data_IF_549503921856
#
_entry.id   IF_549503921856
#
_cell.length_a   1.000
_cell.length_b   1.000
_cell.length_c   1.000
_cell.angle_alpha   90.00
_cell.angle_beta   90.00
_cell.angle_gamma   90.00
#
_symmetry.space_group_name_H-M   'P 1'
#
loop_
_entity.id
_entity.type
_entity.pdbx_description
1 polymer ?
#
# COMPACT_ATOMS: atom_id res chain seq x y z
N UNK A 1 24.13 -68.20 17.16
CA UNK A 1 23.45 -67.14 18.23
C UNK A 1 24.12 -65.28 17.56
N UNK A 2 23.36 -65.47 16.74
CA UNK A 2 23.57 -64.12 16.18
C UNK A 2 22.20 -63.24 16.09
N UNK A 3 22.48 -62.41 16.81
CA UNK A 3 21.15 -61.18 17.08
C UNK A 3 21.56 -60.11 15.83
N UNK A 4 20.17 -60.38 14.85
CA UNK A 4 20.28 -59.23 13.58
C UNK A 4 19.81 -57.65 14.22
N UNK A 5 20.25 -56.64 14.76
CA UNK A 5 19.57 -55.61 14.87
C UNK A 5 19.19 -54.69 13.37
N UNK A 6 17.95 -54.63 13.19
CA UNK A 6 17.15 -54.33 12.50
C UNK A 6 17.16 -52.64 13.10
N UNK A 7 17.44 -51.37 12.26
CA UNK A 7 17.73 -50.30 12.25
C UNK A 7 16.02 -50.08 11.90
N UNK A 8 15.46 -49.27 12.63
CA UNK A 8 13.61 -48.70 11.97
C UNK A 8 14.52 -47.50 11.24
N UNK A 9 14.39 -46.92 10.08
CA UNK A 9 14.68 -45.58 9.20
C UNK A 9 13.39 -45.30 9.54
N UNK A 10 12.93 -44.12 10.38
CA UNK A 10 11.88 -42.97 10.46
C UNK A 10 12.08 -42.43 9.23
N UNK A 11 11.36 -42.21 8.21
CA UNK A 11 11.13 -41.14 6.77
C UNK A 11 10.63 -39.88 7.78
N UNK A 12 10.87 -39.18 7.87
CA UNK A 12 10.12 -37.62 8.55
C UNK A 12 9.47 -37.39 7.55
N UNK A 13 8.11 -37.51 6.71
CA UNK A 13 7.44 -36.62 5.59
C UNK A 13 7.50 -35.74 6.09
N UNK A 14 8.12 -34.58 5.71
CA UNK A 14 7.85 -32.98 5.51
C UNK A 14 7.13 -32.95 4.36
N UNK A 15 5.82 -32.84 5.19
CA UNK A 15 4.73 -32.22 4.50
C UNK A 15 5.21 -30.78 4.15
N UNK A 16 6.01 -30.59 2.67
CA UNK A 16 6.17 -29.39 2.23
C UNK A 16 4.73 -28.53 1.46
N UNK A 17 3.26 -28.64 2.28
CA UNK A 17 2.53 -27.90 2.19
C UNK A 17 2.92 -26.50 2.10
N UNK A 18 3.26 -25.91 1.13
CA UNK A 18 3.09 -24.63 0.55
C UNK A 18 2.21 -23.76 1.05
N UNK A 19 2.28 -23.56 2.18
CA UNK A 19 1.31 -22.37 3.22
C UNK A 19 1.03 -21.50 2.57
N UNK A 20 -0.12 -20.81 1.56
CA UNK A 20 -0.50 -19.95 1.27
C UNK A 20 -0.66 -18.59 2.32
N UNK A 21 -0.99 -19.62 3.58
CA UNK A 21 -1.97 -18.67 4.88
C UNK A 21 -1.16 -19.69 5.90
N UNK A 22 -0.84 -18.47 6.99
CA UNK A 22 -0.28 -19.20 8.15
C UNK A 22 -0.60 -18.06 9.05
N UNK A 23 -0.63 -18.06 10.58
CA UNK A 23 -0.47 -17.41 11.90
C UNK A 23 0.54 -16.84 12.19
N UNK A 24 0.77 -15.37 11.89
CA UNK A 24 1.66 -14.64 12.34
C UNK A 24 1.23 -13.08 13.08
N UNK A 25 2.35 -12.40 13.76
CA UNK A 25 2.06 -11.01 14.19
C UNK A 25 3.94 -10.24 13.75
N UNK A 26 3.60 -9.70 13.51
CA UNK A 26 4.76 -8.79 12.99
C UNK A 26 5.76 -8.47 14.16
N UNK A 27 7.49 -7.94 14.40
CA UNK A 27 8.02 -7.70 15.53
C UNK A 27 7.32 -6.79 16.04
N UNK A 28 7.81 -6.65 17.72
CA UNK A 28 7.28 -5.58 18.54
C UNK A 28 7.47 -4.23 17.72
N UNK A 29 6.72 -3.53 18.12
CA UNK A 29 7.24 -1.88 18.04
C UNK A 29 8.38 -1.15 18.43
N UNK A 30 8.79 -2.01 19.55
CA UNK A 30 10.24 -1.70 20.70
C UNK A 30 8.99 -1.33 21.48
N UNK A 31 10.23 -0.22 22.63
CA UNK A 31 9.11 0.86 23.63
C UNK A 31 8.05 0.35 24.07
N UNK A 32 7.52 0.52 24.99
CA UNK A 32 5.93 0.93 25.56
C UNK A 32 5.47 2.03 24.86
N UNK A 33 4.47 1.99 24.47
CA UNK A 33 3.30 2.98 23.76
C UNK A 33 3.32 4.08 24.26
N UNK A 34 3.90 5.54 23.75
CA UNK A 34 3.92 6.95 23.97
C UNK A 34 2.04 6.92 24.07
N UNK A 35 1.81 7.94 24.71
CA UNK A 35 0.33 8.73 24.80
C UNK A 35 1.07 9.85 24.06
N UNK A 36 -0.33 10.44 23.39
CA UNK A 36 0.05 11.23 21.93
C UNK A 36 -0.86 11.07 21.00
N UNK A 37 -0.88 12.32 20.30
CA UNK A 37 -1.55 12.06 18.83
C UNK A 37 -0.80 12.69 17.80
N UNK A 38 -1.26 12.08 16.42
CA UNK A 38 -0.56 13.09 15.37
C UNK A 38 -1.89 14.26 14.58
N UNK A 39 -1.04 15.59 14.78
CA UNK A 39 -1.85 16.64 14.08
C UNK A 39 -1.63 16.56 12.64
N UNK A 40 -2.27 16.77 11.75
CA UNK A 40 -2.61 17.13 10.15
C UNK A 40 -1.98 18.56 10.06
N UNK A 41 -1.29 18.45 9.10
CA UNK A 41 -0.70 19.79 8.61
C UNK A 41 -0.31 20.03 7.15
N UNK A 42 -1.58 19.99 6.16
CA UNK A 42 -0.89 20.14 4.55
C UNK A 42 -0.72 21.65 4.48
N UNK A 43 -0.45 21.02 3.33
CA UNK A 43 0.34 21.99 2.03
C UNK A 43 -1.09 22.42 1.41
N UNK A 44 -1.46 23.60 1.38
CA UNK A 44 -2.74 24.02 0.71
C UNK A 44 -2.79 23.93 -1.07
N UNK A 45 -1.63 23.48 -2.23
CA UNK A 45 -1.93 23.56 -2.87
C UNK A 45 -0.70 21.83 -3.22
N UNK A 46 -1.26 21.19 -4.02
CA UNK A 46 -0.58 19.94 -4.54
C UNK A 46 0.67 20.46 -5.33
N UNK A 47 1.64 19.31 -5.01
CA UNK A 47 3.02 19.09 -5.18
C UNK A 47 3.21 18.53 -6.30
N UNK A 48 2.32 17.58 -6.68
CA UNK A 48 2.32 16.88 -8.20
C UNK A 48 0.65 17.55 -9.01
N UNK A 49 1.00 18.21 -10.02
CA UNK A 49 -0.66 18.54 -10.31
C UNK A 49 -0.49 17.64 -12.01
N UNK A 50 -1.76 17.38 -12.31
CA UNK A 50 -1.65 16.30 -13.56
C UNK A 50 -1.16 17.40 -14.69
N UNK A 51 -0.74 16.65 -15.83
CA UNK A 51 0.08 17.09 -17.01
C UNK A 51 -1.08 17.36 -18.48
N UNK A 52 -1.59 18.83 -19.19
CA UNK A 52 -1.63 18.54 -19.98
C UNK A 52 -0.96 17.33 -21.41
N UNK A 53 -1.88 16.35 -22.04
CA UNK A 53 -1.42 15.76 -23.06
C UNK A 53 -0.26 14.95 -22.39
N UNK A 54 -0.30 14.31 -21.22
CA UNK A 54 0.75 13.70 -21.00
C UNK A 54 0.02 12.30 -20.30
N UNK A 55 0.70 10.81 -20.08
CA UNK A 55 0.40 9.97 -19.31
C UNK A 55 -0.33 10.14 -17.92
N UNK A 56 -0.59 11.28 -17.24
CA UNK A 56 -1.35 11.48 -16.15
C UNK A 56 -2.08 12.89 -16.51
N UNK A 57 -2.87 13.00 -17.39
CA UNK A 57 -3.75 14.11 -18.03
C UNK A 57 -5.20 14.12 -16.93
N UNK A 58 -5.28 12.83 -16.77
CA UNK A 58 -7.15 12.78 -15.92
C UNK A 58 -6.74 12.77 -14.70
N UNK A 59 -5.89 11.86 -14.02
CA UNK A 59 -5.29 11.67 -12.65
C UNK A 59 -3.62 11.61 -12.35
N UNK A 60 -3.04 12.43 -10.95
CA UNK A 60 -1.89 11.75 -10.58
C UNK A 60 -1.69 11.40 -9.53
N UNK A 61 -2.12 9.86 -9.00
CA UNK A 61 -2.71 9.93 -7.55
C UNK A 61 -2.01 8.64 -7.09
N UNK A 62 -1.77 7.55 -6.32
CA UNK A 62 -0.83 6.62 -5.12
C UNK A 62 0.56 7.21 -5.20
N UNK A 63 0.90 7.88 -4.52
CA UNK A 63 2.23 8.24 -4.59
C UNK A 63 2.70 7.15 -3.61
N UNK A 64 4.53 6.82 -4.15
CA UNK A 64 4.99 5.71 -3.88
C UNK A 64 6.56 6.56 -3.46
N UNK A 65 6.68 6.93 -2.56
CA UNK A 65 7.92 7.63 -2.26
C UNK A 65 9.27 7.18 -1.50
N UNK A 66 10.16 6.97 -1.92
CA UNK A 66 11.43 6.53 -1.96
C UNK A 66 12.91 7.41 -1.93
N UNK A 67 13.57 7.34 -1.33
CA UNK A 67 14.64 8.68 -0.84
C UNK A 67 16.11 7.69 -1.42
N UNK A 68 16.62 8.05 -1.70
CA UNK A 68 17.58 7.57 -2.14
C UNK A 68 19.11 7.99 -2.76
N UNK A 69 20.26 8.27 -1.87
CA UNK A 69 21.13 9.01 -2.66
C UNK A 69 20.71 10.48 -2.54
N UNK A 70 20.35 10.75 -1.59
CA UNK A 70 20.24 12.33 -1.41
C UNK A 70 18.78 12.77 -2.40
N UNK A 71 18.32 12.07 -3.30
CA UNK A 71 17.38 12.39 -3.80
C UNK A 71 15.73 11.44 -3.55
N UNK A 72 15.06 12.56 -3.90
CA UNK A 72 13.36 11.26 -3.64
C UNK A 72 12.81 10.85 -5.14
N UNK A 73 12.37 9.95 -5.10
CA UNK A 73 11.44 9.29 -5.79
C UNK A 73 10.64 8.75 -5.88
N UNK A 74 9.10 9.43 -6.51
CA UNK A 74 8.07 9.19 -6.43
C UNK A 74 7.34 8.40 -7.56
N UNK A 75 7.25 6.98 -7.34
CA UNK A 75 6.59 5.97 -7.91
C UNK A 75 5.09 5.86 -8.26
N UNK A 76 4.44 7.31 -9.50
CA UNK A 76 2.81 7.53 -8.78
C UNK A 76 2.36 7.10 -9.97
N UNK A 77 0.75 6.36 -9.85
CA UNK A 77 0.37 6.31 -10.75
C UNK A 77 -0.41 7.56 -11.59
N UNK A 78 -0.24 7.54 -12.61
CA UNK A 78 -0.97 8.67 -13.86
C UNK A 78 -1.77 7.89 -14.68
N UNK A 79 -3.50 8.45 -14.67
CA UNK A 79 -3.89 7.80 -16.03
C UNK A 79 -4.40 8.76 -16.93
N UNK A 80 -4.25 8.46 -18.32
CA UNK A 80 -4.66 8.95 -19.20
C UNK A 80 -5.42 8.99 -20.07
N UNK A 81 -6.41 8.70 -19.08
CA UNK A 81 -8.11 8.55 -20.17
C UNK A 81 -8.37 7.30 -20.28
N UNK A 82 -7.64 6.26 -20.29
CA UNK A 82 -7.61 4.83 -20.88
C UNK A 82 -7.21 4.13 -20.00
N UNK A 83 -6.15 3.99 -19.29
CA UNK A 83 -5.27 3.20 -18.48
C UNK A 83 -4.13 3.84 -17.91
N UNK A 84 -3.85 3.19 -16.63
CA UNK A 84 -3.48 3.67 -15.05
C UNK A 84 -1.68 3.05 -15.66
N UNK A 85 -1.24 4.25 -15.71
CA UNK A 85 0.38 4.04 -15.45
C UNK A 85 1.05 4.25 -14.50
N UNK A 86 2.48 3.22 -14.25
CA UNK A 86 3.28 4.01 -13.38
C UNK A 86 4.46 4.80 -14.07
N UNK A 87 4.20 6.33 -13.49
CA UNK A 87 5.27 7.41 -13.61
C UNK A 87 6.18 7.72 -12.34
N UNK A 88 7.26 8.20 -13.22
CA UNK A 88 8.10 8.78 -12.18
C UNK A 88 8.47 10.04 -12.36
N UNK A 89 8.62 10.45 -10.99
CA UNK A 89 8.81 11.86 -10.67
C UNK A 89 9.85 11.99 -9.34
N UNK A 90 11.21 13.03 -9.43
CA UNK A 90 11.86 13.07 -9.28
C UNK A 90 12.37 14.21 -8.00
N UNK A 91 12.76 14.84 -7.09
CA UNK A 91 12.81 15.37 -5.74
C UNK A 91 13.99 15.69 -5.16
N UNK A 92 14.21 16.54 -4.75
CA UNK A 92 15.78 16.88 -3.49
C UNK A 92 15.25 17.04 -2.49
N UNK A 93 13.90 17.57 -2.33
CA UNK A 93 13.35 18.39 -0.79
C UNK A 93 12.13 17.24 -0.97
N UNK A 94 11.63 16.17 -1.74
CA UNK A 94 10.24 16.02 -1.35
C UNK A 94 8.74 16.59 -1.32
N UNK A 95 9.01 18.19 -1.90
CA UNK A 95 7.74 18.94 -2.50
C UNK A 95 8.10 19.31 -3.58
N UNK A 96 9.07 19.82 -4.07
CA UNK A 96 9.22 20.41 -5.79
C UNK A 96 9.41 19.44 -6.75
N UNK A 97 8.91 18.68 -7.43
CA UNK A 97 9.29 17.56 -8.18
C UNK A 97 9.14 17.95 -9.50
N UNK A 98 9.66 17.04 -9.79
CA UNK A 98 10.16 16.97 -11.81
C UNK A 98 9.77 15.77 -12.35
N UNK A 99 8.55 15.87 -13.11
CA UNK A 99 8.12 14.47 -14.01
C UNK A 99 9.22 14.07 -14.61
N UNK A 100 9.41 12.51 -14.96
CA UNK A 100 10.47 12.32 -15.66
C UNK A 100 10.01 11.22 -16.56
N UNK A 101 8.13 10.66 -16.52
CA UNK A 101 7.81 10.46 -17.68
C UNK A 101 7.22 8.55 -16.83
N UNK A 102 7.03 8.13 -18.06
CA UNK A 102 6.79 6.56 -17.99
C UNK A 102 7.51 5.81 -17.33
N UNK A 103 7.39 4.59 -16.71
CA UNK A 103 7.99 3.64 -16.94
C UNK A 103 7.17 2.24 -16.73
N UNK A 104 5.92 2.13 -16.15
CA UNK A 104 5.36 1.10 -16.78
C UNK A 104 3.99 1.04 -17.51
N UNK A 105 3.60 0.23 -18.08
CA UNK A 105 1.95 0.50 -18.86
C UNK A 105 1.63 -1.03 -18.59
N UNK A 106 0.36 -1.69 -18.59
CA UNK A 106 -0.09 -3.16 -18.90
C UNK A 106 0.62 -3.70 -19.93
N UNK A 107 1.04 -4.59 -19.54
CA UNK A 107 1.76 -5.65 -21.34
C UNK A 107 0.88 -7.20 -20.49
N UNK A 108 1.18 -7.82 -21.73
CA UNK A 108 0.64 -9.30 -21.29
C UNK A 108 -0.23 -9.41 -20.53
N UNK A 109 0.50 -10.62 -19.48
CA UNK A 109 -0.96 -10.89 -18.21
C UNK A 109 -1.16 -9.62 -17.59
N UNK A 110 -0.94 -9.15 -17.66
CA UNK A 110 -1.47 -7.55 -16.79
C UNK A 110 -2.97 -7.07 -17.56
N UNK A 111 -3.03 -7.62 -18.89
CA UNK A 111 -3.86 -6.78 -19.54
C UNK A 111 -3.70 -5.39 -20.24
N UNK A 112 -4.74 -4.59 -20.18
CA UNK A 112 -4.93 -3.45 -20.91
C UNK A 112 -5.30 -2.20 -19.79
N UNK A 113 -5.51 -2.74 -18.40
CA UNK A 113 -6.21 -1.26 -18.16
C UNK A 113 -5.16 -0.22 -16.50
N UNK A 114 -4.21 -1.76 -15.87
CA UNK A 114 -3.68 -0.82 -14.88
C UNK A 114 -2.05 -1.43 -14.66
N UNK A 115 -1.30 -1.16 -14.98
CA UNK A 115 0.39 -1.00 -14.41
C UNK A 115 0.51 -0.48 -13.29
N UNK A 116 -0.03 0.07 -11.87
CA UNK A 116 0.31 1.11 -11.21
C UNK A 116 -0.14 1.07 -9.95
N UNK A 117 -0.96 1.68 -8.80
CA UNK A 117 -0.93 1.53 -7.57
C UNK A 117 -0.44 0.60 -7.12
N UNK A 118 0.96 1.25 -6.47
CA UNK A 118 2.26 0.42 -6.22
C UNK A 118 2.85 0.76 -5.18
N UNK A 119 3.75 0.12 -4.34
CA UNK A 119 4.61 0.59 -3.29
C UNK A 119 5.93 -0.03 -3.60
N UNK A 120 6.89 1.06 -3.56
CA UNK A 120 7.89 0.64 -3.84
C UNK A 120 9.21 0.92 -2.50
N UNK A 121 10.38 0.06 -2.45
CA UNK A 121 10.91 -0.09 -1.41
C UNK A 121 12.59 -0.05 -2.37
N UNK A 122 13.76 0.33 -1.17
CA UNK A 122 14.84 -0.66 -1.68
C UNK A 122 15.02 -1.59 -0.75
N UNK A 123 15.81 -2.71 -1.65
CA UNK A 123 15.37 -4.14 -0.67
C UNK A 123 17.02 -4.73 -1.56
N UNK A 124 18.05 -5.15 -1.05
CA UNK A 124 19.74 -5.79 -1.16
C UNK A 124 19.94 -4.79 -2.56
N UNK A 125 19.87 -3.06 -1.90
CA UNK A 125 20.46 -2.94 -3.47
C UNK A 125 19.83 -2.41 -4.50
N UNK A 126 18.81 -2.83 -4.60
CA UNK A 126 17.73 -2.85 -6.15
C UNK A 126 16.30 -2.00 -5.32
N UNK A 127 15.96 -1.35 -6.09
CA UNK A 127 14.28 -0.68 -6.17
C UNK A 127 13.86 -2.15 -6.58
N UNK A 128 12.49 -2.41 -5.65
CA UNK A 128 11.73 -3.06 -6.02
C UNK A 128 10.51 -2.88 -5.76
N UNK A 129 9.21 -2.52 -6.75
CA UNK A 129 7.87 -2.37 -6.95
C UNK A 129 7.31 -3.50 -6.76
N UNK A 130 5.85 -3.24 -6.05
CA UNK A 130 4.66 -4.31 -6.05
C UNK A 130 3.88 -3.29 -6.75
N UNK A 131 2.51 -3.47 -7.12
CA UNK A 131 1.97 -2.74 -7.96
C UNK A 131 0.47 -3.61 -8.96
N UNK A 132 -0.52 -3.23 -8.33
CA UNK A 132 -1.21 -4.12 -8.98
C UNK A 132 -2.14 -4.09 -10.93
N UNK A 133 -1.86 -5.40 -10.88
CA UNK A 133 -1.92 -5.42 -12.46
C UNK A 133 -3.14 -6.46 -12.67
N UNK A 134 -3.53 -6.51 -13.91
CA UNK A 134 -4.40 -7.45 -14.32
C UNK A 134 -5.76 -7.39 -14.71
N UNK A 135 -7.01 -8.58 -15.06
CA UNK A 135 -8.26 -7.72 -15.31
C UNK A 135 -9.05 -7.94 -14.43
N UNK A 136 -8.80 -9.75 -13.37
CA UNK A 136 -8.79 -9.70 -11.80
C UNK A 136 -7.90 -8.65 -11.17
N UNK A 137 -7.75 -7.92 -9.99
CA UNK A 137 -6.86 -7.30 -9.64
C UNK A 137 -5.65 -8.14 -8.57
N UNK A 138 -4.43 -8.26 -9.54
CA UNK A 138 -3.64 -9.12 -8.59
C UNK A 138 -2.50 -8.13 -8.10
N UNK A 139 -1.14 -8.54 -7.69
CA UNK A 139 0.20 -8.11 -7.18
C UNK A 139 0.76 -8.63 -8.04
N UNK A 140 1.65 -7.27 -9.11
CA UNK A 140 2.73 -7.82 -9.68
C UNK A 140 4.06 -7.24 -8.91
N UNK A 141 5.27 -7.86 -9.64
CA UNK A 141 6.67 -6.93 -9.41
C UNK A 141 7.36 -6.74 -10.08
N UNK A 142 8.25 -6.01 -10.04
CA UNK A 142 9.08 -5.22 -11.11
C UNK A 142 10.49 -5.11 -10.24
N UNK A 143 11.52 -4.71 -10.62
CA UNK A 143 12.93 -4.50 -10.31
C UNK A 143 13.60 -3.85 -10.74
N UNK A 144 14.43 -3.04 -10.20
CA UNK A 144 15.60 -1.88 -10.79
C UNK A 144 16.74 -1.09 -10.26
N UNK A 145 17.38 -1.19 -10.60
CA UNK A 145 19.02 -0.83 -10.08
C UNK A 145 19.05 0.19 -9.78
N UNK A 146 17.88 1.57 -10.69
CA UNK A 146 18.46 2.61 -11.06
C UNK A 146 17.25 3.56 -10.60
N UNK A 147 15.97 2.72 -10.69
CA UNK A 147 15.03 2.98 -10.25
C UNK A 147 13.88 4.09 -11.80
N UNK A 148 14.82 3.32 -13.07
CA UNK A 148 14.38 4.11 -14.53
C UNK A 148 13.95 2.44 -15.06
N UNK A 149 15.15 2.03 -15.29
CA UNK A 149 15.11 1.02 -16.26
C UNK A 149 14.49 -0.37 -15.78
N UNK A 150 13.27 -0.65 -15.35
CA UNK A 150 11.99 -1.95 -14.45
C UNK A 150 12.34 -3.12 -15.51
N UNK A 151 12.84 -4.31 -14.54
CA UNK A 151 12.59 -5.61 -15.13
C UNK A 151 11.38 -6.49 -14.34
N UNK A 152 10.28 -6.60 -14.83
CA UNK A 152 9.24 -7.19 -13.90
C UNK A 152 9.41 -8.85 -14.22
N UNK A 153 9.02 -9.35 -13.08
CA UNK A 153 8.54 -10.62 -12.56
C UNK A 153 8.00 -11.69 -13.62
N UNK A 154 7.14 -10.86 -14.42
CA UNK A 154 6.29 -11.60 -15.77
C UNK A 154 5.05 -12.56 -14.88
N UNK A 155 4.90 -12.62 -14.10
CA UNK A 155 3.57 -13.00 -13.43
C UNK A 155 3.27 -12.51 -12.22
N UNK A 156 1.93 -12.64 -11.46
CA UNK A 156 1.63 -12.27 -9.85
C UNK A 156 2.54 -12.60 -9.37
N UNK A 157 3.26 -11.95 -8.16
CA UNK A 157 3.43 -12.36 -6.99
C UNK A 157 2.24 -12.59 -5.35
N UNK A 158 1.09 -12.18 -6.00
CA UNK A 158 0.23 -12.46 -4.71
C UNK A 158 -0.97 -12.59 -5.33
N UNK A 159 -1.24 -13.43 -4.94
CA UNK A 159 -2.46 -13.83 -6.20
C UNK A 159 -3.88 -13.90 -5.21
N UNK A 160 -5.32 -13.89 -5.79
CA UNK A 160 -6.63 -13.99 -4.73
C UNK A 160 -6.30 -15.35 -3.87
N UNK A 161 -7.58 -14.77 -3.35
CA UNK A 161 -7.51 -16.09 -2.34
C UNK A 161 -8.51 -17.26 -3.01
N UNK A 162 -9.24 -18.06 -2.50
CA UNK A 162 -9.54 -19.63 -3.38
C UNK A 162 -11.06 -19.36 -2.54
N UNK A 163 -11.80 -19.67 -3.14
CA UNK A 163 -13.69 -19.00 -3.60
C UNK A 163 -14.07 -19.01 -2.21
N UNK A 164 -14.99 -17.99 -1.79
CA UNK A 164 -15.25 -17.93 -0.31
C UNK A 164 -13.85 -17.01 0.32
N UNK A 165 -13.33 -16.59 0.18
CA UNK A 165 -12.56 -16.12 1.21
C UNK A 165 -12.25 -14.29 0.62
N UNK A 166 -12.02 -14.07 1.55
CA UNK A 166 -12.33 -12.64 1.95
C UNK A 166 -11.73 -11.13 0.57
N UNK A 167 -10.75 -12.14 -0.20
CA UNK A 167 -9.92 -11.46 -1.18
C UNK A 167 -10.04 -12.23 -2.54
N UNK A 168 -11.48 -13.15 -2.35
CA UNK A 168 -11.64 -14.27 -3.98
C UNK A 168 -11.76 -13.48 -5.41
N UNK A 169 -11.82 -11.73 -4.85
CA UNK A 169 -12.20 -11.30 -6.67
C UNK A 169 -11.30 -10.23 -6.96
N UNK A 170 -10.18 -9.45 -5.81
CA UNK A 170 -9.30 -9.39 -6.32
C UNK A 170 -8.21 -9.30 -4.61
N UNK A 171 -6.94 -8.48 -5.23
CA UNK A 171 -6.01 -8.01 -4.10
C UNK A 171 -5.39 -6.64 -5.17
N UNK A 172 -5.15 -5.70 -4.21
CA UNK A 172 -4.45 -4.50 -4.58
C UNK A 172 -4.19 -3.59 -3.79
N UNK A 173 -3.48 -1.97 -3.95
CA UNK A 173 -3.37 -1.40 -3.15
C UNK A 173 -2.09 -1.87 -2.16
N UNK A 174 -0.85 -2.36 -2.48
CA UNK A 174 -0.10 -2.96 -1.67
C UNK A 174 0.35 -2.06 -1.22
N UNK A 175 0.98 -2.25 0.62
CA UNK A 175 1.82 -1.11 0.63
C UNK A 175 2.95 -2.12 1.39
N UNK A 176 4.08 -1.85 1.10
CA UNK A 176 5.10 -2.74 1.71
C UNK A 176 5.95 -2.14 2.37
N UNK A 177 6.42 -2.68 3.90
CA UNK A 177 7.15 -2.75 4.81
C UNK A 177 8.47 -3.83 4.97
N UNK A 178 9.54 -3.28 5.09
CA UNK A 178 10.68 -4.28 5.85
C UNK A 178 10.99 -4.04 7.21
N UNK A 179 10.39 -5.04 7.63
CA UNK A 179 11.34 -5.07 9.54
C UNK A 179 12.29 -6.28 9.29
N UNK A 180 13.39 -6.11 9.75
CA UNK A 180 14.85 -6.64 10.01
C UNK A 180 15.07 -7.75 8.57
N UNK A 181 14.66 -7.81 7.86
CA UNK A 181 14.68 -8.58 6.65
C UNK A 181 13.75 -9.08 6.24
N UNK A 182 12.07 -8.71 6.96
CA UNK A 182 11.36 -10.04 6.56
C UNK A 182 10.53 -8.38 5.56
N UNK A 183 9.72 -8.66 4.60
CA UNK A 183 8.93 -8.38 4.04
C UNK A 183 7.26 -8.34 4.52
N UNK A 184 6.97 -7.52 5.00
CA UNK A 184 5.04 -7.27 5.16
C UNK A 184 4.71 -6.23 4.18
N UNK A 185 3.62 -6.95 3.54
CA UNK A 185 2.71 -6.64 2.73
C UNK A 185 0.98 -6.07 3.09
N UNK A 186 0.81 -4.77 3.59
CA UNK A 186 -0.53 -4.83 4.07
C UNK A 186 -1.16 -4.49 2.67
N UNK A 187 -2.67 -4.68 1.82
CA UNK A 187 -3.03 -5.03 0.62
C UNK A 187 -4.70 -4.67 0.95
N UNK A 188 -5.53 -4.30 0.12
CA UNK A 188 -7.17 -4.40 -0.25
C UNK A 188 -7.28 -5.63 -0.90
N UNK A 189 -8.65 -6.44 -0.27
CA UNK A 189 -9.19 -7.87 -0.59
C UNK A 189 -10.47 -7.25 -1.16
N UNK A 190 -10.93 -7.89 -2.26
CA UNK A 190 -12.16 -7.30 -2.52
C UNK A 190 -12.80 -9.12 -2.08
N UNK A 191 -13.97 -9.29 -1.67
CA UNK A 191 -14.48 -10.19 -1.76
C UNK A 191 -15.83 -10.22 -2.53
N UNK A 192 -16.94 -11.57 -2.83
CA UNK A 192 -17.45 -11.75 -3.89
C UNK A 192 -19.05 -10.88 -3.32
N UNK A 193 -19.01 -10.35 -2.31
CA UNK A 193 -19.87 -8.76 -2.34
C UNK A 193 -19.15 -7.37 -2.55
N UNK A 194 -17.97 -7.40 -3.25
CA UNK A 194 -17.43 -6.63 -3.71
C UNK A 194 -16.85 -5.76 -2.45
N UNK A 195 -17.03 -6.13 -0.77
CA UNK A 195 -16.64 -5.69 -0.19
C UNK A 195 -15.20 -5.64 0.41
N UNK A 196 -14.54 -4.24 -0.17
CA UNK A 196 -13.00 -3.90 0.04
C UNK A 196 -12.50 -3.89 1.47
N UNK A 197 -11.07 -4.58 2.04
CA UNK A 197 -11.21 -4.51 3.32
C UNK A 197 -9.78 -5.14 3.20
N UNK A 198 -9.22 -4.81 4.37
CA UNK A 198 -7.77 -5.08 4.65
C UNK A 198 -7.06 -5.91 5.09
N UNK A 199 -6.09 -6.51 4.32
CA UNK A 199 -5.16 -7.57 4.99
C UNK A 199 -3.92 -7.22 5.03
N UNK A 200 -2.83 -8.44 5.48
CA UNK A 200 -1.31 -8.78 5.19
C UNK A 200 -1.05 -9.86 5.02
N UNK A 201 0.66 -9.82 4.38
CA UNK A 201 1.07 -10.71 4.29
C UNK A 201 2.26 -10.73 4.41
N UNK A 202 3.45 -11.80 4.87
CA UNK A 202 4.94 -11.32 4.70
C UNK A 202 5.26 -12.41 3.77
N UNK A 203 6.98 -11.91 3.27
CA UNK A 203 7.50 -12.52 2.67
C UNK A 203 9.21 -12.87 2.99
N UNK A 204 9.68 -13.39 2.70
CA UNK A 204 11.43 -13.14 3.16
C UNK A 204 12.21 -12.53 1.49
N UNK A 205 11.77 -12.78 0.42
CA UNK A 205 12.30 -12.49 -0.68
C UNK A 205 11.42 -11.19 -1.38
N UNK A 206 9.97 -11.04 -1.26
CA UNK A 206 9.53 -9.80 -2.25
C UNK A 206 8.39 -10.54 -3.49
N UNK A 207 8.86 -12.14 -3.11
CA UNK A 207 8.53 -13.00 -4.55
C UNK A 207 6.75 -13.53 -4.23
N UNK A 208 7.83 -14.56 -3.12
CA UNK A 208 6.70 -15.85 -2.06
C UNK A 208 6.26 -15.03 -1.02
N UNK A 209 5.10 -14.89 -1.25
CA UNK A 209 4.23 -14.28 0.10
C UNK A 209 3.24 -15.03 0.24
N UNK A 210 3.53 -15.30 2.04
CA UNK A 210 2.26 -15.87 3.12
C UNK A 210 1.28 -15.03 3.72
N UNK A 211 0.46 -15.55 3.23
CA UNK A 211 -0.87 -14.14 3.81
C UNK A 211 -1.59 -14.36 5.61
N UNK A 212 -1.62 -13.62 5.72
CA UNK A 212 -2.51 -13.87 7.48
C UNK A 212 -3.52 -14.71 7.45
N UNK A 213 -3.88 -15.36 8.27
CA UNK A 213 -4.93 -16.59 8.01
C UNK A 213 -6.38 -15.89 8.87
N UNK A 214 -5.66 -15.34 9.55
CA UNK A 214 -6.67 -14.21 10.52
C UNK A 214 -6.91 -12.74 9.64
N UNK A 215 -7.07 -12.95 8.47
CA UNK A 215 -7.13 -11.60 7.19
C UNK A 215 -9.04 -11.66 7.24
N UNK A 216 -9.25 -10.61 7.30
CA UNK A 216 -9.27 -9.60 7.46
C UNK A 216 -8.61 -8.30 8.35
N UNK A 217 -7.53 -7.48 8.29
CA UNK A 217 -7.31 -6.89 9.47
C UNK A 217 -7.62 -5.42 10.12
N UNK A 218 -8.45 -5.05 9.09
CA UNK A 218 -9.38 -4.31 9.28
C UNK A 218 -10.63 -4.43 8.60
N UNK A 219 -12.19 -3.77 9.24
CA UNK A 219 -13.29 -4.02 8.83
C UNK A 219 -13.90 -2.74 8.22
N UNK A 220 -14.87 -2.91 7.78
CA UNK A 220 -15.90 -1.89 7.24
C UNK A 220 -16.02 -0.53 8.37
N UNK A 221 -16.44 0.84 8.26
CA UNK A 221 -17.45 1.14 9.33
C UNK A 221 -18.78 1.32 9.09
N UNK A 222 -19.66 1.27 10.30
CA UNK A 222 -20.71 1.11 10.42
C UNK A 222 -21.68 2.36 9.47
N UNK A 223 -22.73 1.77 9.41
CA UNK A 223 -23.54 2.99 8.08
C UNK A 223 -23.45 4.31 8.85
N UNK A 224 -23.07 5.27 7.71
CA UNK A 224 -23.00 6.87 7.73
C UNK A 224 -21.62 7.15 8.14
N UNK A 225 -20.64 5.79 8.49
CA UNK A 225 -19.13 6.33 8.60
C UNK A 225 -18.63 6.58 7.36
N UNK A 226 -17.62 7.42 7.14
CA UNK A 226 -16.74 7.94 6.57
C UNK A 226 -16.14 6.42 5.64
N UNK A 227 -15.73 5.09 5.58
CA UNK A 227 -15.38 3.98 5.14
C UNK A 227 -16.28 2.69 5.47
N UNK A 228 -17.44 3.26 5.49
CA UNK A 228 -18.76 2.39 5.43
C UNK A 228 -19.21 1.60 4.22
N UNK A 229 -17.91 1.89 2.68
CA UNK A 229 -18.53 1.49 1.39
C UNK A 229 -17.17 0.75 0.73
N UNK A 230 -16.14 1.17 1.77
CA UNK A 230 -15.06 0.11 1.29
C UNK A 230 -13.83 1.00 1.96
N UNK A 231 -12.30 -0.05 2.32
CA UNK A 231 -11.71 -0.08 2.88
C UNK A 231 -10.06 0.35 1.39
N UNK A 232 -8.91 0.95 1.75
CA UNK A 232 -7.94 0.77 0.22
C UNK A 232 -6.66 1.41 0.89
N UNK A 233 -5.81 1.44 0.52
CA UNK A 233 -4.67 2.26 0.14
C UNK A 233 -3.93 2.36 1.77
N UNK A 234 -2.96 1.15 2.59
CA UNK A 234 -3.00 1.38 3.56
C UNK A 234 -1.53 2.13 3.73
N UNK A 235 -1.26 3.04 4.29
CA UNK A 235 0.61 3.10 4.68
C UNK A 235 0.82 3.03 6.12
N UNK A 236 1.68 2.13 6.52
CA UNK A 236 1.66 1.55 7.42
C UNK A 236 2.94 1.99 8.19
N UNK A 237 3.71 2.80 9.35
CA UNK A 237 4.61 2.74 10.37
C UNK A 237 4.79 2.57 11.25
N UNK A 238 6.15 2.40 11.99
CA UNK A 238 6.70 2.07 13.52
C UNK A 238 6.57 3.82 13.68
N UNK A 239 6.16 3.60 14.81
CA UNK A 239 6.50 5.28 15.59
C UNK A 239 5.98 4.92 17.23
N UNK A 240 6.75 5.80 18.04
CA UNK A 240 5.92 5.90 19.46
C UNK A 240 5.70 4.47 20.21
N UNK A 241 6.46 3.27 19.87
CA UNK A 241 5.96 2.41 20.38
C UNK A 241 5.02 1.59 19.90
N UNK A 242 4.53 1.54 18.83
CA UNK A 242 3.21 1.12 18.38
C UNK A 242 3.11 1.09 16.69
N UNK A 243 2.68 0.64 16.22
CA UNK A 243 2.42 0.26 14.55
C UNK A 243 1.12 1.88 14.46
N UNK A 244 1.20 1.99 13.34
CA UNK A 244 0.34 3.17 13.12
C UNK A 244 -0.07 2.95 11.33
N UNK A 245 -1.01 3.27 11.29
CA UNK A 245 -1.70 3.52 9.60
C UNK A 245 -2.44 4.28 9.56
N UNK A 246 -2.29 4.88 8.47
CA UNK A 246 -3.13 5.31 7.74
C UNK A 246 -4.04 4.54 6.71
N UNK A 247 -5.07 5.06 6.51
CA UNK A 247 -5.92 4.06 5.70
C UNK A 247 -7.27 4.67 5.01
N UNK A 248 -7.19 4.62 3.43
CA UNK A 248 -8.27 5.02 2.92
C UNK A 248 -9.96 4.43 3.59
N UNK A 249 -10.78 5.49 3.31
CA UNK A 249 -11.94 5.26 3.70
C UNK A 249 -12.70 5.56 2.70
N UNK A 250 -13.73 5.08 2.26
CA UNK A 250 -14.93 5.22 0.99
C UNK A 250 -16.54 5.49 1.44
N UNK A 251 -16.73 6.05 1.37
CA UNK A 251 -18.63 6.46 1.84
C UNK A 251 -19.62 5.78 0.10
N UNK A 252 -20.44 6.01 0.91
CA UNK A 252 -21.51 5.31 -0.68
C UNK A 252 -21.36 6.21 -1.54
N UNK A 253 -20.90 8.15 -1.22
CA UNK A 253 -21.36 8.46 -2.62
C UNK A 253 -19.46 8.79 -3.15
N UNK A 254 -19.09 8.00 -3.05
CA UNK A 254 -17.72 7.66 -3.12
C UNK A 254 -16.29 8.67 -2.89
N UNK A 255 -16.82 9.66 -1.66
CA UNK A 255 -16.30 10.49 -1.22
C UNK A 255 -14.84 9.60 -0.65
N UNK A 256 -13.42 9.60 -0.62
CA UNK A 256 -12.29 9.40 -0.16
C UNK A 256 -12.04 10.55 0.99
N UNK A 257 -11.59 9.67 2.30
CA UNK A 257 -10.82 9.82 3.39
C UNK A 257 -10.40 9.64 3.96
N UNK A 258 -8.85 9.94 4.88
CA UNK A 258 -8.11 9.42 5.15
C UNK A 258 -8.32 8.92 7.14
N UNK A 259 -8.67 7.82 7.67
CA UNK A 259 -8.79 7.46 8.73
C UNK A 259 -7.06 6.86 9.29
N UNK A 260 -7.11 7.17 11.02
CA UNK A 260 -5.95 6.07 11.42
C UNK A 260 -6.66 5.01 12.41
N UNK A 261 -5.36 4.09 11.99
CA UNK A 261 -5.44 2.89 12.59
C UNK A 261 -4.46 2.76 13.88
N UNK A 262 -4.47 1.96 14.69
CA UNK A 262 -2.99 1.40 15.52
C UNK A 262 -3.06 0.34 15.68
N UNK A 263 -1.85 -0.52 16.27
CA UNK A 263 -1.84 -2.07 16.90
C UNK A 263 -0.62 -1.89 17.51
N UNK A 264 -0.16 -3.04 18.75
CA UNK A 264 0.67 -3.44 18.67
C UNK A 264 1.36 -4.53 18.67
N UNK A 265 0.62 -5.29 17.68
CA UNK A 265 1.61 -6.52 16.68
C UNK A 265 1.35 -6.31 15.20
N UNK A 266 0.82 -5.17 14.77
CA UNK A 266 0.77 -5.17 13.52
C UNK A 266 -0.13 -5.74 12.47
N UNK A 267 -0.99 -6.96 13.52
CA UNK A 267 -1.86 -7.81 12.76
C UNK A 267 -3.08 -7.06 13.35
N UNK A 268 -3.36 -7.00 14.58
CA UNK A 268 -4.70 -6.32 15.57
C UNK A 268 -4.66 -5.04 15.37
N UNK A 269 -6.21 -4.87 14.93
CA UNK A 269 -5.54 -2.94 14.48
C UNK A 269 -6.90 -2.43 15.34
N UNK A 270 -6.81 -1.59 15.95
CA UNK A 270 -7.91 -0.43 16.37
C UNK A 270 -8.45 0.61 15.49
N UNK A 271 -9.05 1.09 14.92
CA UNK A 271 -9.32 2.40 14.30
C UNK A 271 -9.38 3.41 15.73
N UNK A 272 -8.91 4.06 15.18
CA UNK A 272 -9.08 5.64 15.45
C UNK A 272 -10.36 6.51 15.12
N UNK A 273 -11.21 7.16 16.34
CA UNK A 273 -12.64 7.69 15.69
C UNK A 273 -11.86 8.76 15.04
N UNK A 274 -10.80 9.65 15.83
CA UNK A 274 -10.32 10.95 15.17
C UNK A 274 -8.95 10.93 15.79
N UNK A 275 -8.27 11.48 14.65
CA UNK A 275 -8.77 12.59 13.39
C UNK A 275 -8.99 11.97 12.27
N UNK A 276 -10.15 12.07 11.35
CA UNK A 276 -10.37 11.88 10.26
C UNK A 276 -9.84 12.87 9.02
N UNK A 277 -9.03 12.43 8.41
CA UNK A 277 -8.19 13.39 7.30
C UNK A 277 -9.06 13.59 5.91
N UNK A 278 -9.93 14.79 6.00
CA UNK A 278 -10.96 15.07 4.90
C UNK A 278 -10.16 16.32 4.07
N UNK A 279 -10.50 16.96 2.68
CA UNK A 279 -9.93 17.69 2.28
C UNK A 279 -10.82 18.83 2.40
N UNK A 280 -9.40 19.93 2.52
CA UNK A 280 -9.50 20.84 3.07
C UNK A 280 -9.02 22.38 1.84
N UNK A 281 -8.96 21.97 1.02
CA UNK A 281 -9.07 22.99 -0.75
C UNK A 281 -9.95 21.94 -1.52
N UNK A 282 -10.17 23.44 -3.27
CA UNK A 282 -10.99 23.09 -3.81
C UNK A 282 -10.47 21.89 -4.40
N UNK A 283 -8.70 21.46 -4.58
CA UNK A 283 -8.62 20.30 -5.46
C UNK A 283 -8.49 19.50 -4.98
N UNK A 284 -8.70 18.99 -3.29
CA UNK A 284 -9.36 17.95 -2.76
C UNK A 284 -10.39 17.61 -2.01
N UNK A 285 -10.97 18.86 -1.97
CA UNK A 285 -13.04 18.47 -1.76
C UNK A 285 -13.11 17.22 -1.12
N UNK A 286 -13.09 16.45 -2.03
CA UNK A 286 -13.80 15.19 -2.41
C UNK A 286 -13.11 13.76 -2.04
N UNK A 287 -11.67 13.98 -2.43
CA UNK A 287 -11.27 13.38 -2.28
C UNK A 287 -9.50 13.00 -1.56
N UNK A 288 -9.45 12.56 -0.52
CA UNK A 288 -7.99 12.36 0.07
C UNK A 288 -7.66 11.17 0.44
N UNK A 289 -6.93 10.32 -0.07
CA UNK A 289 -6.50 9.27 -0.54
C UNK A 289 -4.94 8.86 -0.37
N UNK A 290 -4.62 7.63 -0.27
CA UNK A 290 -3.42 6.85 -1.60
C UNK A 290 -2.23 7.46 -0.65
N UNK A 291 -2.32 7.22 1.24
CA UNK A 291 -0.60 7.74 1.66
C UNK A 291 0.23 7.27 1.25
N UNK A 292 1.78 7.69 1.17
CA UNK A 292 3.15 6.58 2.02
C UNK A 292 3.54 8.15 2.85
N UNK A 293 4.49 7.40 3.51
CA UNK A 293 4.72 7.86 4.46
C UNK A 293 6.38 7.46 4.59
N UNK A 294 7.14 9.03 5.08
CA UNK A 294 8.55 8.92 5.68
C UNK A 294 8.48 9.23 7.07
N UNK A 295 8.82 8.70 8.20
CA UNK A 295 8.96 8.83 9.40
C UNK A 295 10.40 9.91 9.43
N UNK A 296 9.89 11.05 10.25
CA UNK A 296 10.93 11.96 10.11
C UNK A 296 11.36 12.52 11.54
N UNK A 297 12.29 11.64 12.86
CA UNK A 297 12.06 11.95 13.95
C UNK A 297 10.98 11.09 14.45
N UNK A 298 10.39 12.41 15.59
CA UNK A 298 9.12 12.55 16.06
C UNK A 298 7.90 12.38 15.22
N UNK A 299 7.88 13.29 13.77
CA UNK A 299 6.96 13.49 12.88
C UNK A 299 6.92 12.52 11.55
N UNK A 300 6.19 12.38 11.06
CA UNK A 300 6.07 11.77 9.49
C UNK A 300 5.60 13.08 8.70
N UNK A 301 6.20 12.59 7.26
CA UNK A 301 5.79 13.38 5.94
C UNK A 301 5.16 12.25 5.25
N UNK A 302 4.23 13.14 4.75
CA UNK A 302 3.28 12.14 4.37
C UNK A 302 2.99 12.86 2.52
N UNK A 303 2.71 12.12 1.60
CA UNK A 303 2.50 12.58 0.24
C UNK A 303 1.06 11.94 0.33
N UNK A 304 0.14 11.67 -0.53
CA UNK A 304 -1.36 12.04 -0.14
C UNK A 304 -2.15 11.90 -1.89
N UNK A 305 -3.01 11.41 -2.34
CA UNK A 305 -3.32 11.80 -3.30
C UNK A 305 -4.82 12.88 -2.98
N UNK A 306 -5.13 13.61 -3.69
CA UNK A 306 -6.60 14.28 -3.64
C UNK A 306 -6.77 14.58 -4.65
N UNK A 307 -8.30 14.96 -4.33
CA UNK A 307 -9.52 15.20 -5.85
C UNK A 307 -10.64 15.79 -5.70
N UNK A 308 -11.04 16.36 -6.63
CA UNK A 308 -12.05 17.59 -6.48
C UNK A 308 -13.41 16.59 -6.66
N UNK A 309 -13.12 15.41 -7.21
CA UNK A 309 -14.79 14.55 -8.18
C UNK A 309 -14.37 13.35 -7.44
N UNK A 310 -15.48 13.13 -6.93
CA UNK A 310 -16.05 11.69 -6.48
C UNK A 310 -16.05 10.93 -7.11
N UNK A 311 -15.94 9.30 -7.53
CA UNK A 311 -15.54 8.58 -8.50
C UNK A 311 -15.61 7.07 -8.31
N UNK A 312 -15.67 5.71 -8.65
CA UNK A 312 -15.16 4.34 -8.20
C UNK A 312 -13.71 4.36 -8.19
N UNK A 313 -13.31 4.46 -9.70
CA UNK A 313 -11.91 4.22 -9.86
C UNK A 313 -11.24 5.53 -10.26
N UNK A 314 -11.20 6.04 -11.54
CA UNK A 314 -10.53 7.01 -12.13
C UNK A 314 -11.61 8.51 -12.39
N UNK A 315 -10.94 9.38 -12.44
CA UNK A 315 -11.54 10.77 -13.32
C UNK A 315 -11.83 11.93 -11.94
N UNK A 316 -10.83 11.23 -11.04
CA UNK A 316 -10.81 12.15 -9.56
C UNK A 316 -10.63 13.60 -10.01
N UNK A 317 -9.98 14.11 -10.70
CA UNK A 317 -8.99 14.72 -11.16
C UNK A 317 -7.88 15.21 -9.91
N UNK A 318 -7.51 14.06 -10.10
CA UNK A 318 -6.29 13.45 -9.40
C UNK A 318 -5.21 14.41 -9.37
N UNK A 319 -4.92 14.83 -8.03
CA UNK A 319 -3.67 15.12 -8.18
C UNK A 319 -2.38 15.06 -6.22
N UNK A 320 -1.27 15.13 -6.60
CA UNK A 320 -0.55 14.92 -5.47
C UNK A 320 -0.34 15.45 -4.58
N UNK A 321 -0.77 15.82 -3.15
CA UNK A 321 -0.51 16.81 -2.09
C UNK A 321 0.74 15.75 -0.84
N UNK A 322 0.90 17.16 -0.11
CA UNK A 322 2.20 16.71 0.88
C UNK A 322 1.97 17.54 2.04
N UNK A 323 1.84 16.67 3.28
CA UNK A 323 1.46 17.12 4.57
C UNK A 323 2.28 16.71 5.44
N UNK A 324 2.56 17.01 6.79
CA UNK A 324 3.47 16.72 8.24
C UNK A 324 2.24 16.26 9.14
N UNK A 325 2.53 14.68 10.14
CA UNK A 325 1.99 14.66 10.74
C UNK A 325 3.04 14.70 11.89
N UNK A 326 2.38 15.76 12.52
CA UNK A 326 3.50 16.48 13.99
C UNK A 326 2.71 15.75 14.98
N UNK A 327 3.87 15.10 16.13
CA UNK A 327 3.38 14.19 16.91
C UNK A 327 2.90 15.32 18.46
N UNK A 328 2.08 15.18 19.11
CA UNK A 328 1.63 15.59 20.18
C UNK A 328 2.07 15.21 21.27
N UNK A 329 2.61 14.74 22.11
CA UNK A 329 2.54 14.13 23.65
C UNK A 329 1.58 14.60 24.53
N UNK A 330 0.30 13.83 25.16
CA UNK A 330 -0.53 14.10 25.70
C UNK A 330 -0.23 14.04 27.67
#
# INVERSE_FOLDING_TARGET
MSLSTRAAISVLLMLTGCGRYADFALPSAGNAPEHGVYVWEPRPVPVIGRGPDSVDQSDALNPSVVRHEGAYFNFYSGFDGKMWHTVLATSTDGVQWSKRGRLLSPEGWEGDYIAANGSALRVGGEFLYWYQAGKTPRIALARSADGVTWRRHGSAVLEVGPRGSWDERGVADPYVIDLNGVLYMFYLGQDRAMRQRLGVARSPDGVTWTKLRASPILELGEYGEFDENGLGEPAVWQAHGSYWMLYTGRDRSENRRMGFARSSDGVRWEKLKSPVIEGDGEWNARVVCDATVEVAGEDVRVWFGGGDRASPDERLNGQIGYAMLRWRRQ
#
